data_IF_872570415029
#
_entry.id   IF_872570415029
#
_cell.length_a   1.000
_cell.length_b   1.000
_cell.length_c   1.000
_cell.angle_alpha   90.00
_cell.angle_beta   90.00
_cell.angle_gamma   90.00
#
_symmetry.space_group_name_H-M   'P 1'
#
loop_
_entity.id
_entity.type
_entity.pdbx_description
1 polymer ?
#
# COMPACT_ATOMS: atom_id res chain seq x y z
N UNK A 1 2.06 33.93 -31.10
CA UNK A 1 0.74 33.20 -30.25
C UNK A 1 2.33 31.79 -30.03
N UNK A 2 2.75 31.66 -28.65
CA UNK A 2 3.44 30.57 -28.44
C UNK A 2 2.55 29.55 -28.20
N UNK A 3 3.06 28.47 -29.21
CA UNK A 3 2.41 27.15 -28.64
C UNK A 3 3.35 26.23 -27.29
N UNK A 4 2.73 26.45 -26.45
CA UNK A 4 3.69 26.27 -24.71
C UNK A 4 2.57 24.57 -24.90
N UNK A 5 2.79 24.27 -25.87
CA UNK A 5 1.94 22.65 -25.89
C UNK A 5 2.70 21.68 -24.60
N UNK A 6 2.14 21.33 -23.43
CA UNK A 6 2.07 19.58 -23.67
C UNK A 6 3.25 18.83 -22.78
N UNK A 7 4.23 19.93 -22.12
CA UNK A 7 5.13 18.88 -21.27
C UNK A 7 5.06 18.72 -20.01
N UNK A 8 3.84 19.32 -19.37
CA UNK A 8 3.25 19.41 -18.35
C UNK A 8 2.73 18.23 -17.94
N UNK A 9 2.14 17.42 -18.87
CA UNK A 9 1.40 16.69 -18.34
C UNK A 9 2.30 15.31 -17.84
N UNK A 10 3.57 14.95 -18.41
CA UNK A 10 4.86 13.86 -18.10
C UNK A 10 4.72 13.79 -16.48
N UNK A 11 5.02 14.71 -15.44
CA UNK A 11 5.14 14.73 -14.27
C UNK A 11 4.14 14.78 -13.54
N UNK A 12 3.39 15.04 -14.17
CA UNK A 12 1.75 14.92 -13.17
C UNK A 12 1.48 13.51 -13.06
N UNK A 13 1.65 12.88 -14.57
CA UNK A 13 1.21 11.16 -14.71
C UNK A 13 1.92 10.29 -13.84
N UNK A 14 3.32 10.81 -13.88
CA UNK A 14 4.13 9.86 -12.73
C UNK A 14 3.79 10.40 -11.60
N UNK A 15 3.35 11.51 -11.04
CA UNK A 15 2.71 12.06 -9.64
C UNK A 15 1.59 10.64 -9.66
N UNK A 16 0.66 10.76 -10.29
CA UNK A 16 -0.67 9.68 -10.53
C UNK A 16 -0.10 8.54 -10.48
N UNK A 17 0.74 7.63 -11.22
CA UNK A 17 1.28 6.61 -10.90
C UNK A 17 1.81 5.70 -9.75
N UNK A 18 2.34 6.81 -9.34
CA UNK A 18 3.72 6.83 -7.93
C UNK A 18 2.81 7.20 -6.69
N UNK A 19 1.53 7.15 -6.89
CA UNK A 19 0.45 7.95 -5.48
C UNK A 19 0.44 6.84 -4.51
N UNK A 20 1.03 7.10 -2.88
CA UNK A 20 0.97 6.53 -1.90
C UNK A 20 -0.13 5.38 -2.18
N UNK A 21 -0.80 5.78 -2.51
CA UNK A 21 -2.29 5.04 -2.30
C UNK A 21 -2.33 3.72 -3.02
N UNK A 22 -1.76 3.78 -4.56
CA UNK A 22 -1.34 2.73 -5.65
C UNK A 22 -0.45 2.04 -5.31
N UNK A 23 0.82 2.16 -4.52
CA UNK A 23 1.62 1.43 -3.63
C UNK A 23 1.39 0.50 -3.22
N UNK A 24 0.64 0.08 -2.25
CA UNK A 24 0.01 -0.69 -1.55
C UNK A 24 -0.30 -2.13 -2.42
N UNK A 25 -1.41 -1.68 -2.96
CA UNK A 25 -1.64 -2.38 -3.95
C UNK A 25 -0.26 -2.99 -5.37
N UNK A 26 0.16 -2.38 -5.71
CA UNK A 26 1.05 -2.28 -6.66
C UNK A 26 2.02 -3.93 -5.59
N UNK A 27 2.41 -3.24 -4.60
CA UNK A 27 3.59 -4.20 -4.14
C UNK A 27 2.66 -5.41 -3.75
N UNK A 28 1.53 -5.72 -3.81
CA UNK A 28 0.34 -7.09 -3.59
C UNK A 28 0.35 -7.59 -4.99
N UNK A 29 0.27 -6.71 -5.88
CA UNK A 29 0.09 -7.56 -7.75
C UNK A 29 1.42 -7.91 -8.10
N UNK A 30 2.57 -7.55 -7.29
CA UNK A 30 3.92 -8.05 -7.80
C UNK A 30 4.46 -9.26 -6.83
N UNK A 31 3.92 -9.12 -5.30
CA UNK A 31 4.29 -10.21 -4.58
C UNK A 31 3.31 -11.66 -5.07
N UNK A 32 2.18 -11.59 -5.44
CA UNK A 32 0.99 -12.35 -5.70
C UNK A 32 1.65 -12.98 -6.97
N UNK A 33 2.28 -12.42 -7.98
CA UNK A 33 2.32 -12.77 -9.36
C UNK A 33 3.84 -13.28 -9.27
N UNK A 34 4.72 -12.82 -8.15
CA UNK A 34 6.30 -12.97 -8.98
C UNK A 34 6.51 -14.71 -8.02
N UNK A 35 5.54 -15.05 -6.95
CA UNK A 35 5.97 -15.85 -6.45
C UNK A 35 5.74 -17.02 -6.86
N UNK A 36 6.40 -17.99 -7.43
CA UNK A 36 6.66 -19.16 -7.64
C UNK A 36 5.96 -20.21 -6.76
N UNK A 37 6.29 -20.11 -5.74
CA UNK A 37 5.82 -21.00 -4.19
C UNK A 37 4.07 -20.53 -4.25
N UNK A 38 3.81 -19.41 -4.29
CA UNK A 38 2.30 -19.39 -4.06
C UNK A 38 1.38 -19.70 -4.89
N UNK A 39 2.28 -19.66 -6.13
CA UNK A 39 1.46 -19.91 -7.00
C UNK A 39 1.23 -21.11 -7.46
N UNK A 40 2.06 -22.14 -6.96
CA UNK A 40 1.86 -23.57 -7.09
C UNK A 40 1.32 -23.95 -5.69
N UNK A 41 1.22 -23.35 -4.76
CA UNK A 41 0.88 -23.52 -3.37
C UNK A 41 -0.32 -23.83 -3.38
N UNK A 42 -1.23 -22.49 -4.07
CA UNK A 42 -2.42 -21.91 -4.10
C UNK A 42 -3.53 -22.31 -5.00
N UNK A 43 -4.54 -22.36 -5.23
CA UNK A 43 -5.47 -22.55 -6.57
C UNK A 43 -5.51 -21.78 -7.33
N UNK A 44 -5.65 -21.20 -8.45
CA UNK A 44 -5.47 -19.84 -9.53
C UNK A 44 -6.71 -18.90 -8.70
N UNK A 45 -7.93 -19.70 -8.21
CA UNK A 45 -9.38 -18.78 -7.76
C UNK A 45 -8.67 -17.73 -6.42
N UNK A 46 -8.00 -18.53 -5.82
CA UNK A 46 -7.55 -18.55 -4.34
C UNK A 46 -7.14 -17.30 -4.48
N UNK A 47 -5.66 -17.14 -5.39
CA UNK A 47 -4.82 -16.17 -5.65
C UNK A 47 -5.55 -14.76 -6.28
N UNK A 48 -6.65 -14.95 -6.86
CA UNK A 48 -7.27 -14.36 -7.64
C UNK A 48 -8.26 -13.81 -6.53
N UNK A 49 -9.02 -14.57 -5.39
CA UNK A 49 -9.92 -13.79 -4.79
C UNK A 49 -8.66 -13.31 -3.36
N UNK A 50 -7.46 -13.57 -3.57
CA UNK A 50 -6.78 -12.62 -2.00
C UNK A 50 -6.33 -11.62 -2.62
N UNK A 51 -6.18 -11.92 -3.74
CA UNK A 51 -5.34 -10.19 -4.81
C UNK A 51 -6.71 -9.23 -4.65
N UNK A 52 -7.85 -9.86 -5.11
CA UNK A 52 -9.23 -8.86 -5.52
C UNK A 52 -9.47 -8.51 -3.69
N UNK A 53 -9.18 -9.05 -2.38
CA UNK A 53 -9.38 -8.55 -1.60
C UNK A 53 -8.12 -7.42 -0.64
N UNK A 54 -7.21 -7.75 -1.41
CA UNK A 54 -6.14 -6.96 -0.88
C UNK A 54 -6.42 -5.44 -2.14
N UNK A 55 -6.88 -5.66 -3.05
CA UNK A 55 -7.00 -4.25 -4.04
C UNK A 55 -8.13 -3.87 -3.91
N UNK A 56 -9.66 -4.29 -3.21
CA UNK A 56 -10.39 -3.29 -2.72
C UNK A 56 -10.06 -2.95 -1.46
N UNK A 57 -9.49 -3.58 -0.43
CA UNK A 57 -8.81 -2.76 0.71
C UNK A 57 -8.21 -1.59 0.88
N UNK A 58 -6.92 -1.73 -0.07
CA UNK A 58 -5.55 -0.96 -0.22
C UNK A 58 -5.70 -0.30 -1.40
N UNK A 59 -7.01 -0.05 -2.25
CA UNK A 59 -6.92 0.78 -2.97
C UNK A 59 -8.32 1.36 -3.69
N UNK A 60 -9.65 0.16 -3.57
CA UNK A 60 -10.79 0.99 -3.96
C UNK A 60 -11.34 1.34 -2.64
N UNK A 61 -11.51 1.56 -1.89
CA UNK A 61 -12.14 1.66 -0.14
C UNK A 61 -11.05 2.73 -0.09
N UNK A 62 -10.15 2.88 0.13
CA UNK A 62 -9.50 4.39 0.37
C UNK A 62 -9.75 5.18 -0.89
N UNK A 63 -9.38 4.81 -2.21
CA UNK A 63 -9.76 5.82 -3.03
C UNK A 63 -11.29 6.46 -2.59
N UNK A 64 -12.44 5.54 -2.56
CA UNK A 64 -13.60 5.99 -2.63
C UNK A 64 -13.86 7.12 -1.54
N UNK A 65 -12.96 6.74 -0.26
CA UNK A 65 -13.26 7.50 1.10
C UNK A 65 -12.46 8.86 0.58
N UNK A 66 -11.18 8.86 -0.10
CA UNK A 66 -11.24 10.04 -0.49
C UNK A 66 -11.65 11.23 -1.50
N UNK A 67 -12.38 10.27 -2.52
CA UNK A 67 -12.96 11.23 -3.06
C UNK A 67 -14.23 11.74 -2.44
N UNK A 68 -15.33 10.72 -1.93
CA UNK A 68 -16.05 11.22 -1.35
C UNK A 68 -16.35 12.43 -0.15
N UNK A 69 -14.97 12.31 0.24
CA UNK A 69 -14.30 13.26 1.43
C UNK A 69 -13.73 14.56 0.56
N UNK A 70 -13.31 14.64 -0.50
CA UNK A 70 -13.49 15.57 -1.62
C UNK A 70 -14.79 16.14 -2.22
N UNK A 71 -15.71 15.20 -2.15
CA UNK A 71 -16.78 15.97 -3.07
C UNK A 71 -17.55 16.68 -1.63
N UNK A 72 -17.40 16.01 -0.49
CA UNK A 72 -18.26 16.65 1.00
C UNK A 72 -17.62 17.72 1.16
N UNK A 73 -16.32 17.95 0.73
CA UNK A 73 -15.44 19.50 1.50
C UNK A 73 -14.85 19.10 2.23
N UNK A 74 -14.80 17.80 2.77
CA UNK A 74 -14.14 17.67 4.20
C UNK A 74 -12.33 17.42 3.83
N UNK A 75 -11.55 17.35 2.46
CA UNK A 75 -10.65 17.45 2.31
C UNK A 75 -10.48 18.66 1.30
N UNK A 76 -9.57 19.84 0.71
CA UNK A 76 -9.57 20.38 0.08
C UNK A 76 -8.41 20.42 -1.27
N UNK A 77 -7.71 19.28 -0.88
CA UNK A 77 -6.79 19.07 -1.85
C UNK A 77 -6.37 17.14 -1.78
N UNK A 78 -6.19 16.42 -2.89
CA UNK A 78 -5.56 15.25 -2.77
C UNK A 78 -4.13 15.55 -2.59
N UNK A 79 -3.37 16.55 -2.52
CA UNK A 79 -1.81 16.53 -2.31
C UNK A 79 -1.71 16.21 -0.76
N UNK A 80 -3.24 16.78 -0.15
CA UNK A 80 -2.90 16.86 0.76
C UNK A 80 -1.95 17.76 2.19
N UNK A 81 -1.93 19.12 1.65
CA UNK A 81 -1.18 20.16 2.09
C UNK A 81 -1.16 19.92 3.57
N UNK A 82 -2.13 20.36 3.74
CA UNK A 82 -3.15 20.67 5.19
C UNK A 82 -2.80 19.44 6.03
N UNK A 83 -2.41 19.84 7.61
CA UNK A 83 -2.02 18.61 8.47
C UNK A 83 -3.41 17.80 8.68
N UNK A 84 -4.42 18.23 8.77
CA UNK A 84 -5.48 17.83 8.96
C UNK A 84 -5.85 16.45 8.18
N UNK A 85 -5.41 17.31 6.46
CA UNK A 85 -5.61 15.71 5.69
C UNK A 85 -4.95 14.97 5.22
N UNK A 86 -3.52 14.72 5.87
CA UNK A 86 -2.46 14.03 6.05
C UNK A 86 -3.10 13.18 7.06
N UNK A 87 -3.53 13.59 8.65
CA UNK A 87 -3.84 12.85 9.76
C UNK A 87 -5.05 11.64 8.99
N UNK A 88 -5.71 12.70 8.10
CA UNK A 88 -6.92 11.69 7.89
C UNK A 88 -6.44 10.77 6.69
N UNK A 89 -6.36 10.93 5.95
CA UNK A 89 -5.50 9.76 4.84
C UNK A 89 -4.23 8.98 5.33
N UNK A 90 -3.44 9.23 6.41
CA UNK A 90 -2.97 8.00 7.25
C UNK A 90 -3.63 7.12 7.96
N UNK A 91 -4.56 7.90 8.79
CA UNK A 91 -6.13 7.17 9.25
C UNK A 91 -6.25 6.37 8.14
N UNK A 92 -7.42 6.43 7.17
CA UNK A 92 -8.11 5.64 6.39
C UNK A 92 -7.08 4.52 5.99
N UNK A 93 -5.88 4.73 5.13
CA UNK A 93 -4.81 3.56 4.65
C UNK A 93 -3.81 2.69 5.63
N UNK A 94 -4.17 3.55 7.01
CA UNK A 94 -4.00 2.17 8.23
C UNK A 94 -4.80 1.53 8.51
N UNK A 95 -6.09 1.78 8.71
CA UNK A 95 -7.40 1.31 9.11
C UNK A 95 -7.44 0.33 7.76
N UNK A 96 -7.61 0.88 6.79
CA UNK A 96 -8.06 -0.28 6.21
C UNK A 96 -7.31 -1.53 5.23
N UNK A 97 -5.63 -1.01 5.98
CA UNK A 97 -4.59 -1.92 5.45
C UNK A 97 -5.16 -3.21 6.73
N UNK A 98 -5.73 -2.80 8.17
CA UNK A 98 -5.36 -3.28 9.19
C UNK A 98 -6.80 -4.41 9.04
N UNK A 99 -7.97 -3.80 8.79
CA UNK A 99 -9.06 -4.79 7.82
C UNK A 99 -8.65 -6.11 6.83
N UNK A 100 -7.86 -5.59 5.83
CA UNK A 100 -7.16 -6.40 4.86
C UNK A 100 -6.58 -7.39 5.72
N UNK A 101 -5.60 -7.37 6.84
CA UNK A 101 -4.97 -8.34 7.42
C UNK A 101 -5.56 -9.18 7.90
N UNK A 102 -6.34 -8.68 8.78
CA UNK A 102 -7.44 -9.08 9.84
C UNK A 102 -8.24 -10.03 9.15
N UNK A 103 -8.67 -9.77 7.71
CA UNK A 103 -9.62 -10.73 6.63
C UNK A 103 -8.07 -12.10 6.33
N UNK A 104 -7.25 -11.38 5.90
CA UNK A 104 -6.37 -12.31 5.34
C UNK A 104 -5.58 -12.96 6.48
N UNK A 105 -5.47 -12.98 8.02
CA UNK A 105 -4.86 -13.66 8.62
C UNK A 105 -6.06 -14.61 9.45
N UNK A 106 -7.06 -15.11 8.63
CA UNK A 106 -7.89 -16.05 9.01
C UNK A 106 -7.80 -17.28 8.12
N UNK A 107 -6.82 -17.34 7.04
CA UNK A 107 -6.50 -17.69 5.66
C UNK A 107 -4.84 -19.02 6.33
N UNK A 108 -4.99 -19.95 6.03
CA UNK A 108 -3.50 -20.26 6.12
C UNK A 108 -2.51 -19.87 5.16
N UNK A 109 -2.44 -18.55 4.63
CA UNK A 109 -1.37 -17.96 4.11
C UNK A 109 0.10 -17.82 4.83
N UNK A 110 1.30 -17.87 3.94
CA UNK A 110 2.55 -17.58 4.83
C UNK A 110 2.65 -16.36 5.20
N UNK A 111 3.01 -15.85 6.60
CA UNK A 111 3.13 -14.59 7.18
C UNK A 111 3.59 -13.57 6.23
N UNK A 112 4.88 -13.58 5.81
CA UNK A 112 5.30 -12.66 4.63
C UNK A 112 4.33 -12.20 3.67
N UNK A 113 3.03 -12.58 3.28
CA UNK A 113 2.21 -12.24 2.44
C UNK A 113 1.30 -11.51 3.18
N UNK A 114 0.90 -11.30 4.45
CA UNK A 114 0.05 -11.18 5.07
C UNK A 114 1.16 -9.45 6.09
N UNK A 115 2.26 -10.07 6.56
CA UNK A 115 2.80 -9.04 7.30
C UNK A 115 3.11 -7.59 6.70
N UNK A 116 3.38 -7.49 4.97
CA UNK A 116 3.38 -6.28 4.56
C UNK A 116 2.46 -5.31 4.65
N UNK A 117 0.95 -6.16 5.18
CA UNK A 117 -0.47 -5.31 5.48
C UNK A 117 0.03 -4.66 6.80
N UNK A 118 -0.04 -5.48 7.46
CA UNK A 118 0.51 -5.08 9.51
C UNK A 118 1.54 -3.84 9.49
N UNK A 119 2.59 -4.13 8.70
CA UNK A 119 3.89 -2.93 8.67
C UNK A 119 3.20 -2.11 7.51
N UNK A 120 1.67 -1.73 6.55
CA UNK A 120 1.65 -0.48 6.56
C UNK A 120 0.83 0.45 7.36
N UNK A 121 0.32 -0.89 8.24
CA UNK A 121 -1.17 -0.40 9.49
C UNK A 121 -0.11 0.06 10.64
N UNK A 122 1.09 -0.52 11.40
CA UNK A 122 1.93 -0.01 12.15
C UNK A 122 3.05 1.03 11.47
N UNK A 123 3.16 1.31 10.23
CA UNK A 123 3.61 2.70 9.62
C UNK A 123 2.78 3.68 9.99
N UNK A 124 1.17 3.29 9.66
CA UNK A 124 0.33 4.54 9.76
C UNK A 124 0.39 4.63 11.16
N UNK A 125 0.36 4.08 11.78
CA UNK A 125 0.28 4.59 13.37
C UNK A 125 1.54 5.49 13.52
N UNK A 126 2.41 4.89 13.53
CA UNK A 126 3.71 5.72 13.55
C UNK A 126 3.57 7.22 12.76
N UNK A 127 3.17 7.40 11.61
CA UNK A 127 2.70 8.23 10.18
C UNK A 127 2.14 9.69 11.31
N UNK A 128 0.93 8.64 11.87
CA UNK A 128 0.00 9.23 12.58
C UNK A 128 0.45 10.30 13.74
N UNK A 129 1.65 9.75 14.69
CA UNK A 129 1.98 10.09 15.88
C UNK A 129 2.94 11.08 15.36
N UNK A 130 3.76 11.26 14.21
CA UNK A 130 4.42 12.36 13.49
C UNK A 130 4.10 13.27 13.36
N UNK A 131 2.85 13.22 12.61
CA UNK A 131 1.70 14.32 12.41
C UNK A 131 1.28 14.98 12.96
N UNK A 132 1.25 15.04 14.30
CA UNK A 132 1.13 15.88 15.20
C UNK A 132 1.99 16.68 15.66
N UNK A 133 3.51 16.37 15.56
CA UNK A 133 4.56 17.21 15.90
C UNK A 133 5.13 18.20 14.54
N UNK A 134 5.20 17.16 13.21
CA UNK A 134 5.91 17.43 11.99
C UNK A 134 5.22 17.36 11.19
N UNK A 135 5.35 18.27 9.42
CA UNK A 135 5.46 17.74 8.44
C UNK A 135 6.02 17.09 7.98
N UNK A 136 5.63 15.68 7.28
CA UNK A 136 6.37 15.12 6.69
C UNK A 136 5.88 14.67 5.25
N UNK A 137 6.40 13.84 4.19
CA UNK A 137 6.11 13.80 3.14
C UNK A 137 5.39 12.33 2.68
N UNK A 138 3.95 12.26 2.52
CA UNK A 138 3.34 11.17 2.74
C UNK A 138 3.82 10.38 1.29
N UNK A 139 4.22 10.72 0.19
CA UNK A 139 5.20 10.23 -0.64
C UNK A 139 6.39 9.44 -0.23
N UNK A 140 7.18 10.25 0.35
CA UNK A 140 8.17 9.49 0.60
C UNK A 140 8.23 8.59 1.94
N UNK A 141 6.98 8.69 2.69
CA UNK A 141 6.56 7.66 3.83
C UNK A 141 6.26 6.60 3.41
N UNK A 142 5.26 6.32 1.93
CA UNK A 142 4.39 5.79 1.36
C UNK A 142 5.58 4.99 0.73
N UNK A 143 6.84 5.32 0.14
CA UNK A 143 7.74 4.46 -0.34
C UNK A 143 9.02 3.49 0.51
N UNK A 144 8.85 4.28 1.61
CA UNK A 144 9.79 4.09 2.56
C UNK A 144 9.19 2.45 2.87
N UNK A 145 7.37 2.21 3.16
CA UNK A 145 6.76 1.31 3.91
C UNK A 145 6.79 0.35 2.52
N UNK A 146 7.11 0.32 1.59
CA UNK A 146 7.54 0.03 0.50
C UNK A 146 8.82 -0.98 0.47
N UNK A 147 9.40 -0.17 0.35
CA UNK A 147 11.37 -0.21 0.34
C UNK A 147 11.68 -1.44 1.72
N UNK A 148 10.57 -1.50 3.06
CA UNK A 148 11.28 -2.00 3.97
C UNK A 148 10.36 -3.57 3.85
N UNK A 149 9.23 -3.35 3.14
CA UNK A 149 8.41 -4.40 2.82
C UNK A 149 8.89 -5.80 1.91
N UNK A 150 9.51 -4.75 0.84
CA UNK A 150 10.71 -5.63 -0.17
C UNK A 150 11.47 -5.98 0.60
N UNK A 151 11.99 -5.48 1.30
CA UNK A 151 13.95 -6.06 2.10
C UNK A 151 12.83 -7.34 3.14
N UNK A 152 12.02 -7.10 3.98
CA UNK A 152 11.54 -8.22 4.71
C UNK A 152 10.98 -9.46 3.91
N UNK A 153 10.38 -9.00 2.75
CA UNK A 153 9.97 -10.20 1.60
C UNK A 153 11.45 -10.99 1.30
N UNK A 154 12.25 -10.31 1.17
CA UNK A 154 13.62 -10.64 0.67
C UNK A 154 14.82 -11.61 1.57
N UNK A 155 14.24 -11.08 2.67
CA UNK A 155 14.82 -11.59 3.76
C UNK A 155 14.09 -12.84 4.51
N UNK A 156 12.84 -12.74 4.83
CA UNK A 156 12.04 -13.92 5.06
C UNK A 156 11.99 -15.36 3.97
N UNK A 157 12.36 -14.65 2.19
CA UNK A 157 12.78 -15.91 1.65
C UNK A 157 13.96 -16.10 1.44
N UNK A 158 14.81 -15.83 2.14
CA UNK A 158 16.70 -15.81 1.99
C UNK A 158 16.52 -17.20 3.50
N UNK A 159 16.10 -16.90 4.36
CA UNK A 159 15.79 -17.71 5.69
C UNK A 159 15.12 -18.89 5.64
N UNK A 160 13.85 -18.66 4.55
CA UNK A 160 13.24 -19.77 4.48
C UNK A 160 14.03 -21.20 3.45
N UNK A 161 14.57 -20.00 2.27
CA UNK A 161 15.55 -21.34 1.75
C UNK A 161 16.73 -21.75 2.29
N UNK A 162 17.26 -21.13 2.94
CA UNK A 162 18.00 -21.72 3.81
C UNK A 162 18.17 -22.63 4.57
N UNK A 163 16.92 -22.71 5.59
CA UNK A 163 16.15 -23.48 6.33
C UNK A 163 16.04 -24.75 5.25
N UNK A 164 15.40 -24.92 4.05
CA UNK A 164 14.76 -25.85 3.81
C UNK A 164 15.74 -26.87 3.01
N UNK A 165 16.96 -26.25 2.95
CA UNK A 165 18.40 -26.78 2.21
C UNK A 165 19.13 -27.33 3.34
N UNK A 166 18.44 -27.46 4.33
CA UNK A 166 19.48 -27.41 5.08
C UNK A 166 18.62 -28.96 6.57
N UNK A 167 17.45 -29.33 5.92
CA UNK A 167 16.66 -30.44 6.40
C UNK A 167 16.73 -31.39 5.08
#
# INVERSE_FOLDING_TARGET
PHHRTDMNNLPRLFSWLFHPIILPALFAVLLLNGDYYLNNLLRPEAVRIIMLVVLIFTLAIPALIFVASRYLGVIESLEMEIKQERIFAVTVIGISAWFCWRILSNYDLPAYYTDFLLLIFTASAFGLIISFFKKFSLHIFGWSVIIVSIAWYIFSWQCFSVLYLAL
#
